data_IF_072929914318
#
_entry.id   IF_072929914318
#
_cell.length_a   1.000
_cell.length_b   1.000
_cell.length_c   1.000
_cell.angle_alpha   90.00
_cell.angle_beta   90.00
_cell.angle_gamma   90.00
#
_symmetry.space_group_name_H-M   'P 1'
#
loop_
_entity.id
_entity.type
_entity.pdbx_description
1 polymer ?
#
# COMPACT_ATOMS: atom_id res chain seq x y z
N UNK A 1 -4.90 35.62 -6.61
CA UNK A 1 -3.80 34.93 -5.74
C UNK A 1 -4.12 33.60 -5.16
N UNK A 2 -3.96 32.59 -5.81
CA UNK A 2 -4.05 30.99 -5.39
C UNK A 2 -3.57 31.40 -3.66
N UNK A 3 -4.90 31.09 -3.00
CA UNK A 3 -4.80 31.01 -1.57
C UNK A 3 -3.82 29.66 -1.06
N UNK A 4 -3.53 28.82 -2.03
CA UNK A 4 -2.63 27.26 -1.05
C UNK A 4 -3.69 26.70 -0.85
N UNK A 5 -3.58 25.68 -1.71
CA UNK A 5 -4.47 24.18 -1.12
C UNK A 5 -5.00 24.03 0.47
N UNK A 6 -4.08 24.34 1.38
CA UNK A 6 -4.03 24.08 2.65
C UNK A 6 -4.78 25.10 3.07
N UNK A 7 -4.59 26.52 2.64
CA UNK A 7 -5.45 27.37 3.17
C UNK A 7 -7.09 26.98 2.85
N UNK A 8 -7.25 26.76 1.14
CA UNK A 8 -8.27 26.41 0.82
C UNK A 8 -9.21 25.62 1.83
N UNK A 9 -8.63 24.18 1.85
CA UNK A 9 -8.95 23.24 2.80
C UNK A 9 -9.57 23.86 4.02
N UNK A 10 -8.57 24.69 4.52
CA UNK A 10 -8.67 25.04 6.33
C UNK A 10 -10.10 25.68 6.12
N UNK A 11 -10.07 26.56 5.36
CA UNK A 11 -11.40 27.39 5.12
C UNK A 11 -12.83 26.19 5.28
N UNK A 12 -12.46 25.76 4.04
CA UNK A 12 -13.57 24.93 3.54
C UNK A 12 -14.02 24.25 4.67
N UNK A 13 -13.32 23.67 5.84
CA UNK A 13 -13.73 22.88 7.07
C UNK A 13 -14.20 24.37 7.95
N UNK A 14 -13.97 25.31 7.85
CA UNK A 14 -14.22 25.86 9.68
C UNK A 14 -15.46 26.66 8.77
N UNK A 15 -15.93 27.43 7.53
CA UNK A 15 -17.23 28.00 6.73
C UNK A 15 -18.10 26.77 6.84
N UNK A 16 -18.10 25.29 6.48
CA UNK A 16 -19.13 24.23 7.09
C UNK A 16 -19.28 24.15 8.19
N UNK A 17 -18.75 24.33 9.09
CA UNK A 17 -18.19 24.36 10.94
C UNK A 17 -19.44 25.30 11.45
N UNK A 18 -19.31 26.62 10.83
CA UNK A 18 -19.91 28.28 11.50
C UNK A 18 -21.51 27.86 10.33
N UNK A 19 -21.92 26.99 10.13
CA UNK A 19 -22.79 26.48 9.19
C UNK A 19 -23.66 25.08 10.18
N UNK A 20 -22.74 24.39 11.09
CA UNK A 20 -23.49 23.18 11.63
C UNK A 20 -22.89 22.30 11.19
N UNK A 21 -22.01 22.07 9.90
CA UNK A 21 -21.60 20.75 9.58
C UNK A 21 -20.06 20.29 9.43
N UNK A 22 -20.23 18.84 9.88
CA UNK A 22 -19.07 18.52 10.23
C UNK A 22 -18.32 17.88 9.49
N UNK A 23 -16.84 17.54 9.53
CA UNK A 23 -16.02 16.33 8.58
C UNK A 23 -17.14 15.33 8.93
N UNK A 24 -17.71 14.16 8.11
CA UNK A 24 -17.72 13.18 8.40
C UNK A 24 -16.76 12.30 8.24
N UNK A 25 -15.27 12.71 8.02
CA UNK A 25 -14.02 11.95 7.93
C UNK A 25 -13.19 12.79 8.79
N UNK A 26 -13.00 12.32 9.77
CA UNK A 26 -12.14 12.87 11.03
C UNK A 26 -10.76 13.25 10.14
N UNK A 27 -10.44 14.65 10.57
CA UNK A 27 -8.85 15.19 9.93
C UNK A 27 -7.78 14.53 10.84
N UNK A 28 -8.14 14.29 12.42
CA UNK A 28 -7.17 13.33 13.01
C UNK A 28 -7.13 12.07 12.99
N UNK A 29 -6.06 11.58 12.63
CA UNK A 29 -6.00 10.08 12.24
C UNK A 29 -6.09 9.15 13.20
N UNK A 30 -5.87 9.78 14.53
CA UNK A 30 -6.20 9.05 15.59
C UNK A 30 -8.02 8.35 15.85
N UNK A 31 -8.41 9.81 15.38
CA UNK A 31 -9.63 9.89 14.93
C UNK A 31 -10.21 8.90 14.15
N UNK A 32 -9.88 9.22 13.33
CA UNK A 32 -10.50 8.58 12.04
C UNK A 32 -9.91 7.42 11.83
N UNK A 33 -8.88 6.56 12.69
CA UNK A 33 -8.58 5.03 13.19
C UNK A 33 -9.88 4.76 13.86
N UNK A 34 -10.00 5.63 15.10
CA UNK A 34 -10.94 5.24 15.90
C UNK A 34 -12.84 4.74 15.66
N UNK A 35 -12.72 5.50 14.05
CA UNK A 35 -14.10 5.78 13.43
C UNK A 35 -14.06 4.27 12.56
N UNK A 36 -12.79 3.94 12.14
CA UNK A 36 -12.49 2.88 10.89
C UNK A 36 -12.79 1.48 11.62
N UNK A 37 -12.64 1.80 13.17
CA UNK A 37 -12.69 0.89 14.45
C UNK A 37 -14.23 0.31 14.67
N UNK A 38 -14.38 1.32 14.63
CA UNK A 38 -15.94 1.49 14.87
C UNK A 38 -16.93 0.37 13.36
N UNK A 39 -16.29 0.76 12.42
CA UNK A 39 -17.13 0.39 11.05
C UNK A 39 -16.53 -0.87 10.76
N UNK A 40 -15.84 -1.60 11.08
CA UNK A 40 -14.83 -2.59 10.43
C UNK A 40 -15.18 -4.44 11.36
N UNK A 41 -15.10 -5.03 10.82
CA UNK A 41 -15.43 -6.20 11.96
C UNK A 41 -14.58 -6.46 13.00
N UNK A 42 -14.36 -7.22 13.72
CA UNK A 42 -12.82 -7.11 14.59
C UNK A 42 -11.80 -8.04 13.62
N UNK A 43 -11.98 -8.81 12.62
CA UNK A 43 -11.41 -9.72 11.79
C UNK A 43 -10.69 -8.44 11.40
N UNK A 44 -11.47 -7.96 10.27
CA UNK A 44 -11.02 -6.52 9.61
C UNK A 44 -10.39 -6.01 10.11
N UNK A 45 -10.41 -5.16 11.31
CA UNK A 45 -9.51 -4.29 12.08
C UNK A 45 -8.37 -4.52 12.49
N UNK A 46 -8.13 -6.21 12.82
CA UNK A 46 -7.08 -7.25 13.33
C UNK A 46 -5.79 -6.96 11.96
N UNK A 47 -6.89 -7.44 10.86
CA UNK A 47 -5.58 -7.79 9.77
C UNK A 47 -5.05 -5.87 9.24
N UNK A 48 -5.62 -4.71 9.21
CA UNK A 48 -5.56 -3.71 8.83
C UNK A 48 -4.80 -2.91 9.69
N UNK A 49 -5.35 -2.96 10.86
CA UNK A 49 -4.67 -2.03 11.89
C UNK A 49 -3.40 -3.03 12.44
N UNK A 50 -3.37 -4.17 12.61
CA UNK A 50 -2.24 -4.95 13.47
C UNK A 50 -1.04 -4.83 12.63
N UNK A 51 -0.16 -5.56 13.44
CA UNK A 51 1.35 -5.80 13.22
C UNK A 51 1.88 -7.16 13.60
N UNK A 52 3.08 -7.14 13.87
CA UNK A 52 4.10 -8.61 13.82
C UNK A 52 4.18 -8.47 15.57
N UNK A 53 4.55 -9.54 16.01
CA UNK A 53 4.76 -9.67 17.31
C UNK A 53 4.20 -8.88 18.49
N UNK A 54 5.06 -8.54 19.13
CA UNK A 54 4.60 -7.28 20.12
C UNK A 54 4.60 -5.54 19.52
N UNK A 55 4.77 -5.48 18.32
CA UNK A 55 3.95 -4.57 17.25
C UNK A 55 5.05 -3.64 17.65
N UNK A 56 6.16 -3.77 17.93
CA UNK A 56 7.30 -2.73 18.88
C UNK A 56 7.57 -2.06 17.04
N UNK A 57 7.98 -2.93 16.06
CA UNK A 57 8.72 -2.02 14.52
C UNK A 57 7.59 -1.28 14.17
N UNK A 58 6.23 -0.92 14.55
CA UNK A 58 4.90 -0.59 14.17
C UNK A 58 5.00 0.89 15.30
N UNK A 59 5.20 0.35 16.11
CA UNK A 59 5.31 1.88 17.30
C UNK A 59 6.78 2.69 16.94
N UNK A 60 7.81 1.83 16.82
CA UNK A 60 9.11 2.63 16.03
C UNK A 60 9.08 3.12 15.26
N UNK A 61 8.17 2.88 14.27
CA UNK A 61 8.32 3.67 13.05
C UNK A 61 7.31 5.12 13.20
N UNK A 62 6.46 4.94 14.45
CA UNK A 62 6.08 6.16 14.81
C UNK A 62 7.26 6.95 15.72
N UNK A 63 8.05 6.53 16.02
CA UNK A 63 8.41 6.92 17.17
C UNK A 63 9.90 7.84 16.51
N UNK A 64 10.25 7.20 15.61
CA UNK A 64 11.21 7.78 14.03
C UNK A 64 11.31 8.71 13.85
N UNK A 65 9.95 8.89 13.41
CA UNK A 65 9.47 10.41 12.98
C UNK A 65 9.48 11.49 13.93
N UNK A 66 9.49 11.10 15.11
CA UNK A 66 9.45 11.94 16.36
C UNK A 66 10.98 12.39 16.65
N UNK A 67 12.22 11.54 16.39
CA UNK A 67 13.03 11.92 16.61
C UNK A 67 13.94 13.13 15.41
N UNK A 68 13.10 13.91 14.85
CA UNK A 68 13.27 14.71 13.56
C UNK A 68 12.62 16.18 13.94
N UNK A 69 13.18 17.15 13.95
CA UNK A 69 12.35 18.31 14.48
C UNK A 69 12.26 19.12 13.09
N UNK A 70 11.30 19.60 12.47
CA UNK A 70 11.70 20.45 11.06
C UNK A 70 11.92 21.87 12.28
N UNK A 71 13.00 22.61 11.21
CA UNK A 71 13.52 23.88 11.60
C UNK A 71 12.93 24.78 10.75
N UNK A 72 11.90 25.73 11.08
CA UNK A 72 11.37 26.75 10.40
C UNK A 72 12.42 27.85 10.01
N UNK A 73 12.74 28.66 8.76
CA UNK A 73 12.83 29.50 8.16
C UNK A 73 12.02 30.87 8.24
N UNK A 74 12.30 31.69 8.67
CA UNK A 74 11.65 32.98 8.85
C UNK A 74 12.02 34.07 7.62
N UNK A 75 10.96 34.43 7.42
CA UNK A 75 11.45 35.92 6.52
C UNK A 75 11.12 35.63 4.39
N UNK A 76 10.64 34.19 4.64
CA UNK A 76 10.95 33.58 2.90
C UNK A 76 9.84 33.73 2.56
N UNK A 77 9.62 34.03 1.54
CA UNK A 77 8.88 34.13 0.36
C UNK A 77 7.46 32.97 0.00
N UNK A 78 6.34 32.87 0.60
CA UNK A 78 6.21 31.16 0.37
C UNK A 78 4.51 31.24 -0.02
N UNK A 79 4.02 32.93 -0.40
CA UNK A 79 2.75 32.92 -1.00
C UNK A 79 2.30 32.41 -2.33
N UNK A 80 3.19 31.64 -2.97
CA UNK A 80 3.16 30.73 -3.81
C UNK A 80 3.66 29.72 -3.63
N UNK A 81 3.28 27.93 -3.44
CA UNK A 81 4.06 26.72 -3.02
C UNK A 81 3.50 26.14 -4.11
N UNK A 82 4.87 24.77 -4.82
CA UNK A 82 4.76 24.18 -5.18
C UNK A 82 5.04 22.61 -4.93
N UNK A 83 4.06 22.07 -4.45
CA UNK A 83 4.15 20.31 -3.54
C UNK A 83 4.52 19.53 -4.98
N UNK A 84 4.63 19.65 -6.24
CA UNK A 84 5.06 18.78 -7.23
C UNK A 84 6.21 18.16 -6.76
N UNK A 85 6.52 17.05 -7.51
CA UNK A 85 7.14 16.17 -7.55
C UNK A 85 7.59 15.17 -9.05
N UNK A 86 8.59 15.23 -8.93
CA UNK A 86 8.93 13.61 -10.26
C UNK A 86 9.06 12.35 -9.96
N UNK A 87 8.50 11.41 -10.00
CA UNK A 87 8.98 9.78 -10.26
C UNK A 87 9.18 8.89 -11.02
N UNK A 88 9.80 8.18 -11.56
CA UNK A 88 10.16 7.79 -12.62
C UNK A 88 9.78 8.36 -13.55
N UNK A 89 10.29 9.66 -13.76
CA UNK A 89 9.57 10.00 -15.07
C UNK A 89 8.04 10.66 -15.09
N UNK A 90 7.32 10.53 -14.13
CA UNK A 90 5.96 11.11 -13.87
C UNK A 90 6.20 11.77 -13.04
N UNK A 91 5.55 12.89 -13.54
CA UNK A 91 5.36 14.26 -12.85
C UNK A 91 3.94 13.73 -11.88
N UNK A 92 3.45 14.61 -10.73
CA UNK A 92 2.74 13.90 -10.12
C UNK A 92 2.72 15.40 -8.83
N UNK A 93 1.75 15.59 -8.70
CA UNK A 93 1.33 17.36 -8.13
C UNK A 93 1.21 17.05 -6.61
N UNK A 94 1.91 16.14 -6.17
CA UNK A 94 2.42 16.22 -4.96
C UNK A 94 3.05 15.19 -4.69
N UNK A 95 4.03 14.98 -3.36
CA UNK A 95 4.78 13.65 -3.08
C UNK A 95 4.49 12.47 -2.20
N UNK A 96 3.14 12.03 -2.78
CA UNK A 96 1.99 10.68 -2.24
C UNK A 96 2.07 9.74 -3.21
N UNK A 97 1.80 8.49 -2.77
CA UNK A 97 1.71 7.12 -3.27
C UNK A 97 0.69 6.61 -2.48
N UNK A 98 -0.08 5.82 -2.97
CA UNK A 98 -1.40 4.62 -2.32
C UNK A 98 -0.39 3.37 -2.09
N UNK A 99 0.11 3.19 -1.15
CA UNK A 99 0.90 1.94 -0.56
C UNK A 99 -0.01 0.50 -1.32
N UNK A 100 0.84 -0.47 -1.97
CA UNK A 100 -0.19 -1.55 -2.01
C UNK A 100 -1.01 -2.25 -1.01
N UNK A 101 -1.96 -2.22 -0.50
CA UNK A 101 -2.44 -3.02 0.60
C UNK A 101 -3.86 -4.17 0.28
N UNK A 102 -3.39 -5.33 0.69
CA UNK A 102 -4.24 -6.25 -0.15
C UNK A 102 -5.54 -6.65 0.69
N UNK A 103 -6.68 -7.35 0.88
CA UNK A 103 -7.92 -7.19 0.84
C UNK A 103 -8.31 -6.38 1.21
N UNK A 104 -8.50 -5.48 0.56
CA UNK A 104 -9.76 -3.78 1.37
C UNK A 104 -11.02 -4.45 1.06
N UNK A 105 -11.55 -5.40 0.83
CA UNK A 105 -13.08 -5.62 0.82
C UNK A 105 -13.49 -5.78 2.67
N UNK A 106 -12.24 -5.77 3.35
CA UNK A 106 -12.39 -6.07 4.95
C UNK A 106 -12.63 -4.88 5.12
N UNK A 107 -12.17 -3.77 4.71
CA UNK A 107 -12.54 -2.00 5.24
C UNK A 107 -13.90 -1.88 4.49
N UNK A 108 -14.39 -1.98 3.36
CA UNK A 108 -15.37 -1.60 2.53
C UNK A 108 -15.37 -2.80 1.44
N UNK A 109 -16.72 -2.40 0.83
CA UNK A 109 -17.27 -3.22 -0.29
C UNK A 109 -16.42 -3.41 -1.63
N UNK A 110 -16.82 -1.96 -1.92
CA UNK A 110 -16.09 -1.57 -2.95
C UNK A 110 -14.77 -1.44 -3.26
N UNK A 111 -13.55 -1.63 -1.98
CA UNK A 111 -12.51 -2.36 -2.00
C UNK A 111 -11.78 -1.32 -2.97
N UNK A 112 -11.05 -2.08 -3.56
CA UNK A 112 -10.08 -1.64 -4.63
C UNK A 112 -10.13 -0.30 -5.94
N UNK A 113 -11.79 -0.86 -6.06
CA UNK A 113 -12.17 0.45 -6.91
C UNK A 113 -12.34 1.46 -6.51
N UNK A 114 -12.91 1.79 -4.96
CA UNK A 114 -13.42 2.70 -4.21
C UNK A 114 -12.32 3.65 -4.18
N UNK A 115 -10.77 2.95 -3.63
CA UNK A 115 -9.52 3.60 -3.54
C UNK A 115 -8.94 3.92 -5.21
N UNK A 116 -9.46 3.14 -6.12
CA UNK A 116 -8.99 3.81 -7.62
C UNK A 116 -9.91 4.73 -7.90
N UNK A 117 -11.15 5.01 -7.85
CA UNK A 117 -11.59 6.07 -7.97
C UNK A 117 -11.02 7.24 -7.35
N UNK A 118 -11.10 7.11 -5.66
CA UNK A 118 -10.60 8.66 -4.96
C UNK A 118 -9.20 8.92 -5.22
N UNK A 119 -8.36 7.69 -6.08
CA UNK A 119 -6.58 7.82 -6.36
C UNK A 119 -6.75 8.86 -7.74
N UNK A 120 -7.83 8.29 -8.55
CA UNK A 120 -7.79 9.23 -9.65
C UNK A 120 -8.54 11.00 -9.90
N UNK A 121 -9.28 10.49 -9.07
CA UNK A 121 -10.16 12.15 -8.69
C UNK A 121 -9.12 12.99 -8.17
N UNK A 122 -8.30 12.77 -7.28
CA UNK A 122 -6.91 13.18 -6.36
C UNK A 122 -5.80 13.57 -7.10
N UNK A 123 -5.62 12.82 -8.42
CA UNK A 123 -4.83 12.10 -9.34
C UNK A 123 -3.19 12.06 -8.37
N UNK A 124 -3.35 10.94 -8.04
CA UNK A 124 -2.20 10.03 -7.05
C UNK A 124 -2.36 9.11 -7.38
N UNK A 125 -0.95 8.54 -7.95
CA UNK A 125 -0.47 7.09 -8.08
C UNK A 125 -1.12 6.09 -7.15
N UNK A 126 -1.72 4.99 -7.42
CA UNK A 126 -2.04 3.89 -6.58
C UNK A 126 -1.52 2.80 -6.99
N UNK A 127 -0.59 1.88 -6.24
CA UNK A 127 -0.06 0.52 -6.10
C UNK A 127 -1.20 -0.34 -5.66
N UNK A 128 -1.18 -0.90 -6.88
CA UNK A 128 -2.26 -2.38 -7.41
C UNK A 128 -1.66 -3.56 -6.37
N UNK A 129 -2.79 -4.04 -5.68
CA UNK A 129 -1.71 -4.72 -4.57
C UNK A 129 -2.32 -6.71 -5.43
N UNK A 130 -1.29 -7.20 -5.23
CA UNK A 130 -1.10 -8.69 -5.88
C UNK A 130 -2.19 -9.67 -5.04
N UNK A 131 -2.96 -9.23 -3.77
CA UNK A 131 -3.29 -9.67 -3.20
C UNK A 131 -4.81 -8.78 -2.86
N UNK A 132 -5.32 -8.04 -3.95
CA UNK A 132 -6.09 -7.44 -4.15
C UNK A 132 -7.95 -8.18 -4.29
N UNK A 133 -8.90 -7.44 -3.88
CA UNK A 133 -10.01 -7.72 -3.41
C UNK A 133 -11.00 -7.51 -4.95
N UNK A 134 -10.60 -7.21 -6.11
CA UNK A 134 -11.05 -6.90 -7.47
C UNK A 134 -9.57 -7.24 -8.36
N UNK A 135 -9.92 -7.87 -9.67
CA UNK A 135 -9.13 -7.58 -10.53
C UNK A 135 -8.99 -6.88 -10.91
N UNK A 136 -7.43 -6.72 -11.47
CA UNK A 136 -6.68 -5.40 -11.31
C UNK A 136 -7.05 -4.68 -12.93
N UNK A 137 -7.57 -5.53 -13.37
CA UNK A 137 -8.54 -5.32 -15.06
C UNK A 137 -9.81 -3.75 -14.76
N UNK A 138 -10.35 -4.37 -13.53
CA UNK A 138 -11.54 -3.88 -12.79
C UNK A 138 -11.08 -2.53 -12.25
N UNK A 139 -9.99 -2.68 -11.47
CA UNK A 139 -9.65 -1.33 -10.86
C UNK A 139 -8.58 -0.54 -11.66
N UNK A 140 -8.32 -0.86 -12.90
CA UNK A 140 -7.51 0.30 -13.86
C UNK A 140 -8.50 0.82 -14.53
N UNK A 141 -9.90 0.51 -15.06
CA UNK A 141 -10.90 0.44 -15.45
C UNK A 141 -11.29 1.82 -14.42
N UNK A 142 -11.61 1.92 -13.22
CA UNK A 142 -12.39 2.50 -12.34
C UNK A 142 -10.81 3.78 -12.12
N UNK A 143 -9.44 3.97 -12.90
CA UNK A 143 -8.85 4.70 -12.83
C UNK A 143 -8.68 5.80 -13.67
N UNK A 144 -9.59 5.03 -15.34
CA UNK A 144 -8.89 5.87 -16.78
C UNK A 144 -7.39 5.65 -16.58
N UNK A 145 -6.95 7.07 -16.98
CA UNK A 145 -5.93 7.23 -17.45
C UNK A 145 -4.68 7.46 -16.46
N UNK A 146 -5.36 7.76 -15.05
CA UNK A 146 -4.61 8.11 -14.22
C UNK A 146 -3.67 7.28 -13.21
N UNK A 147 -2.36 7.79 -12.99
CA UNK A 147 -1.13 7.18 -13.07
C UNK A 147 -1.76 5.80 -11.69
N UNK A 148 -0.71 4.69 -12.29
CA UNK A 148 -0.66 3.52 -11.52
C UNK A 148 0.65 2.28 -11.43
N UNK A 149 0.68 1.92 -10.39
CA UNK A 149 1.75 0.60 -10.43
C UNK A 149 0.79 -0.38 -10.03
N UNK A 150 1.75 -1.71 -10.16
CA UNK A 150 1.38 -2.81 -10.24
C UNK A 150 2.65 -3.63 -8.58
N UNK A 151 2.13 -3.75 -7.72
CA UNK A 151 2.84 -4.35 -6.62
C UNK A 151 2.62 -5.90 -6.61
N UNK A 152 4.30 -6.98 -7.16
CA UNK A 152 4.01 -8.06 -7.11
C UNK A 152 4.85 -9.08 -6.23
N UNK A 153 4.32 -9.84 -5.27
CA UNK A 153 4.67 -10.95 -4.80
C UNK A 153 5.24 -12.46 -5.77
N UNK A 154 6.51 -12.43 -5.56
CA UNK A 154 7.14 -13.29 -6.29
C UNK A 154 6.36 -14.81 -5.84
N UNK A 155 5.47 -15.18 -6.81
CA UNK A 155 4.89 -16.88 -6.93
C UNK A 155 5.70 -17.95 -7.09
N UNK A 156 5.72 -19.38 -6.68
CA UNK A 156 6.59 -20.12 -7.17
C UNK A 156 6.76 -20.81 -8.34
N UNK A 157 5.18 -20.19 -9.31
CA UNK A 157 5.61 -20.29 -10.44
C UNK A 157 5.96 -18.68 -11.65
N UNK A 158 6.89 -19.22 -12.23
CA UNK A 158 7.39 -18.30 -12.70
C UNK A 158 6.67 -18.23 -14.31
N UNK A 159 5.64 -19.09 -14.43
CA UNK A 159 4.65 -18.66 -15.18
C UNK A 159 3.85 -17.52 -15.24
N UNK A 160 3.05 -17.50 -13.92
CA UNK A 160 2.30 -16.99 -12.99
C UNK A 160 2.95 -15.90 -12.72
N UNK A 161 4.30 -15.38 -12.56
CA UNK A 161 4.58 -14.07 -12.45
C UNK A 161 4.89 -13.34 -13.56
N UNK A 162 5.05 -13.79 -14.80
CA UNK A 162 5.12 -13.51 -16.35
C UNK A 162 3.43 -12.83 -16.35
N UNK A 163 2.75 -14.30 -16.02
CA UNK A 163 1.45 -13.60 -16.82
C UNK A 163 0.85 -12.84 -15.54
N UNK A 164 1.05 -12.09 -14.60
CA UNK A 164 0.55 -11.05 -13.86
C UNK A 164 1.18 -9.72 -14.30
N UNK A 165 2.62 -9.82 -14.62
CA UNK A 165 3.22 -8.46 -15.20
C UNK A 165 2.50 -8.45 -16.47
N UNK A 166 2.30 -9.27 -17.52
CA UNK A 166 1.78 -8.68 -18.98
C UNK A 166 0.65 -8.40 -18.36
N UNK A 167 -0.10 -8.86 -17.76
CA UNK A 167 -1.83 -8.24 -17.29
C UNK A 167 -1.64 -6.92 -16.89
N UNK A 168 -0.79 -6.44 -15.86
CA UNK A 168 -0.24 -5.40 -14.77
C UNK A 168 0.38 -4.40 -16.21
N UNK A 169 1.15 -4.70 -17.71
CA UNK A 169 1.13 -3.72 -18.45
C UNK A 169 0.14 -3.66 -19.12
N UNK A 170 -0.91 -4.57 -19.62
CA UNK A 170 -1.88 -4.11 -20.21
C UNK A 170 -3.13 -3.80 -19.73
N UNK A 171 -3.49 -3.42 -18.61
CA UNK A 171 -3.43 -2.75 -17.70
C UNK A 171 -3.02 -1.09 -17.46
N UNK A 172 -2.14 -0.52 -17.82
CA UNK A 172 -1.43 0.56 -18.14
C UNK A 172 -1.15 0.55 -17.11
N UNK A 173 -0.37 -0.33 -16.02
CA UNK A 173 0.92 -0.17 -15.20
C UNK A 173 1.87 0.75 -15.61
N UNK A 174 2.59 1.94 -14.67
CA UNK A 174 3.30 2.39 -15.83
C UNK A 174 4.93 1.99 -14.74
N UNK A 175 4.63 0.83 -13.68
CA UNK A 175 5.61 0.58 -12.95
C UNK A 175 5.35 -0.85 -12.18
N UNK A 176 6.57 -1.67 -11.77
CA UNK A 176 6.30 -2.83 -11.21
C UNK A 176 7.29 -2.82 -9.55
N UNK A 177 6.36 -2.80 -8.60
CA UNK A 177 6.78 -2.97 -7.32
C UNK A 177 7.24 -4.16 -6.78
N UNK A 178 8.26 -5.03 -7.04
CA UNK A 178 8.29 -6.16 -6.58
C UNK A 178 8.44 -6.10 -4.85
N UNK A 179 7.97 -6.78 -4.10
CA UNK A 179 8.08 -6.86 -2.54
C UNK A 179 9.00 -7.86 -1.65
N UNK A 180 9.82 -7.78 -1.34
CA UNK A 180 10.77 -8.75 -1.21
C UNK A 180 10.37 -9.34 0.50
N UNK A 181 9.89 -8.28 1.62
CA UNK A 181 9.94 -8.38 2.90
C UNK A 181 8.84 -9.76 3.07
N UNK A 182 7.55 -10.41 2.02
CA UNK A 182 6.85 -11.00 2.63
C UNK A 182 7.25 -12.25 1.86
N UNK A 183 8.39 -13.42 1.61
CA UNK A 183 8.68 -14.61 1.67
C UNK A 183 7.97 -15.09 2.28
N UNK A 184 7.59 -14.80 3.43
CA UNK A 184 6.90 -15.79 4.67
C UNK A 184 5.94 -14.65 5.46
N UNK A 185 4.73 -15.22 5.98
CA UNK A 185 4.20 -14.26 6.57
C UNK A 185 4.59 -14.47 8.09
N UNK A 186 4.53 -12.56 8.51
CA UNK A 186 4.90 -12.53 9.82
C UNK A 186 3.85 -13.05 10.60
N UNK A 187 4.52 -13.50 12.14
CA UNK A 187 3.42 -13.76 12.90
C UNK A 187 2.54 -12.37 13.38
N UNK A 188 1.53 -12.17 12.95
CA UNK A 188 0.28 -11.50 13.33
C UNK A 188 -0.37 -12.03 14.38
N UNK A 189 0.27 -11.23 15.58
CA UNK A 189 -0.59 -11.97 16.80
C UNK A 189 -2.60 -11.73 16.67
N UNK A 190 -2.61 -10.39 16.43
CA UNK A 190 -4.10 -10.29 16.22
C UNK A 190 -4.90 -10.79 15.82
N UNK A 191 -4.21 -11.28 14.19
CA UNK A 191 -5.11 -12.10 13.32
C UNK A 191 -4.66 -13.56 13.89
N UNK A 192 -3.96 -14.15 15.03
CA UNK A 192 -3.32 -15.43 15.43
C UNK A 192 -4.84 -15.27 16.48
N UNK A 193 -4.91 -14.25 17.55
CA UNK A 193 -5.69 -14.54 18.30
C UNK A 193 -7.71 -14.23 17.97
N UNK A 194 -7.53 -14.52 16.66
CA UNK A 194 -8.67 -14.43 16.48
C UNK A 194 -8.97 -15.51 15.19
N UNK A 195 -8.09 -16.40 15.28
CA UNK A 195 -7.74 -17.40 14.77
C UNK A 195 -8.53 -17.38 12.98
N UNK A 196 -7.94 -15.81 12.37
CA UNK A 196 -8.58 -15.55 11.09
C UNK A 196 -7.22 -14.90 10.46
N UNK A 197 -7.50 -15.60 8.87
CA UNK A 197 -6.67 -15.33 8.59
C UNK A 197 -7.43 -15.12 6.85
N UNK A 198 -7.61 -14.14 6.05
CA UNK A 198 -8.81 -13.55 4.89
C UNK A 198 -8.67 -14.57 4.05
N UNK A 199 -7.41 -14.97 3.50
CA UNK A 199 -7.36 -15.96 2.01
C UNK A 199 -7.93 -17.22 2.04
N UNK A 200 -7.78 -17.59 3.72
CA UNK A 200 -8.76 -19.05 3.73
C UNK A 200 -10.34 -19.40 3.89
N UNK A 201 -10.71 -17.30 3.78
CA UNK A 201 -12.16 -17.29 3.34
C UNK A 201 -12.28 -16.87 1.78
N UNK A 202 -10.95 -17.12 0.99
CA UNK A 202 -11.20 -16.89 -0.59
C UNK A 202 -11.34 -15.25 -0.87
N UNK A 203 -10.63 -14.44 0.25
CA UNK A 203 -10.40 -13.17 0.12
C UNK A 203 -9.38 -12.81 -0.34
N UNK A 204 -8.82 -11.77 -1.12
CA UNK A 204 -7.87 -10.76 -1.22
C UNK A 204 -6.75 -11.74 -2.29
N UNK A 205 -7.99 -12.69 -3.72
CA UNK A 205 -7.07 -13.35 -4.25
C UNK A 205 -7.38 -13.09 -5.62
N UNK A 206 -8.22 -12.07 -5.64
CA UNK A 206 -8.69 -11.77 -6.84
C UNK A 206 -7.71 -11.47 -8.44
N UNK A 207 -6.55 -11.19 -7.86
CA UNK A 207 -5.68 -11.73 -9.36
C UNK A 207 -5.52 -12.68 -9.69
N UNK A 208 -5.07 -13.91 -8.54
CA UNK A 208 -5.44 -15.28 -8.70
C UNK A 208 -6.09 -16.00 -9.52
N UNK A 209 -7.71 -15.14 -9.32
CA UNK A 209 -8.86 -15.70 -9.58
C UNK A 209 -9.37 -15.94 -11.16
N UNK A 210 -8.81 -14.62 -11.18
CA UNK A 210 -8.67 -13.93 -12.66
C UNK A 210 -7.42 -14.14 -13.99
N UNK A 211 -6.52 -14.70 -13.07
CA UNK A 211 -5.43 -14.81 -14.25
C UNK A 211 -5.37 -16.53 -14.72
N UNK A 212 -5.23 -15.93 -16.26
CA UNK A 212 -5.76 -17.76 -17.18
C UNK A 212 -4.55 -18.50 -16.56
N UNK A 213 -3.13 -18.44 -16.45
CA UNK A 213 -2.34 -19.44 -15.95
C UNK A 213 -2.75 -20.13 -14.73
N UNK A 214 -3.42 -19.55 -13.56
CA UNK A 214 -3.97 -19.79 -12.17
C UNK A 214 -4.86 -20.38 -11.74
N UNK A 215 -5.93 -20.19 -12.93
CA UNK A 215 -7.20 -20.87 -13.43
C UNK A 215 -6.96 -22.20 -13.95
N UNK A 216 -6.09 -22.31 -15.12
CA UNK A 216 -5.79 -23.42 -15.69
C UNK A 216 -4.97 -24.55 -15.13
N UNK A 217 -4.30 -23.96 -13.98
CA UNK A 217 -3.50 -24.94 -13.09
C UNK A 217 -4.60 -25.50 -12.00
N UNK A 218 -5.83 -24.98 -11.36
CA UNK A 218 -6.90 -24.94 -10.50
C UNK A 218 -7.30 -26.60 -11.44
N UNK A 219 -7.55 -26.97 -12.52
CA UNK A 219 -7.66 -28.85 -12.79
C UNK A 219 -7.07 -29.36 -12.12
N UNK A 220 -5.50 -29.51 -12.47
CA UNK A 220 -4.64 -30.09 -11.43
C UNK A 220 -4.94 -29.98 -10.25
N UNK A 221 -4.97 -28.93 -9.30
CA UNK A 221 -5.55 -28.90 -8.08
C UNK A 221 -6.65 -29.45 -7.54
N UNK A 222 -7.60 -29.57 -8.51
CA UNK A 222 -8.85 -30.34 -8.32
C UNK A 222 -8.66 -31.93 -8.09
N UNK A 223 -8.04 -32.08 -9.34
CA UNK A 223 -7.65 -33.87 -9.49
C UNK A 223 -7.01 -34.47 -8.07
N UNK A 224 -6.06 -33.81 -7.55
CA UNK A 224 -5.19 -33.99 -6.38
C UNK A 224 -5.76 -33.78 -4.94
N UNK A 225 -7.10 -33.16 -5.08
CA UNK A 225 -7.60 -32.74 -3.93
C UNK A 225 -8.18 -33.62 -2.86
N UNK A 226 -7.41 -34.19 -1.83
CA UNK A 226 -7.69 -35.41 -0.67
C UNK A 226 -9.27 -34.69 -0.78
N UNK A 227 -10.27 -36.11 -0.45
CA UNK A 227 -11.56 -35.93 0.40
C UNK A 227 -11.17 -35.09 1.47
N UNK A 228 -12.60 -34.51 1.52
CA UNK A 228 -12.20 -33.50 3.04
C UNK A 228 -12.25 -34.60 4.36
N UNK A 229 -10.95 -34.47 5.01
CA UNK A 229 -10.91 -35.27 6.11
C UNK A 229 -11.51 -34.31 7.55
N UNK A 230 -12.05 -35.51 7.92
CA UNK A 230 -12.87 -34.55 9.70
C UNK A 230 -14.09 -34.28 9.80
N UNK A 231 -14.23 -34.12 10.82
CA UNK A 231 -15.74 -33.45 11.16
C UNK A 231 -16.33 -32.40 10.54
N UNK A 232 -17.46 -32.78 9.53
CA UNK A 232 -18.06 -31.30 8.92
C UNK A 232 -18.52 -30.19 10.28
N UNK A 233 -18.20 -29.33 10.61
CA UNK A 233 -18.91 -28.53 11.70
C UNK A 233 -19.45 -27.31 10.77
N UNK A 234 -20.33 -26.77 11.37
CA UNK A 234 -21.08 -25.48 11.26
C UNK A 234 -19.96 -24.28 10.45
N UNK A 235 -19.33 -24.36 11.46
CA UNK A 235 -17.95 -23.44 10.77
C UNK A 235 -17.60 -23.40 9.60
N UNK A 236 -16.86 -25.00 9.47
CA UNK A 236 -16.40 -25.21 7.93
C UNK A 236 -17.63 -24.84 6.99
N UNK A 237 -18.86 -25.58 6.97
CA UNK A 237 -19.85 -24.74 5.93
C UNK A 237 -19.91 -23.90 5.54
N UNK A 238 -19.98 -22.36 6.90
CA UNK A 238 -19.99 -21.27 6.65
C UNK A 238 -18.76 -21.17 5.64
N UNK A 239 -17.45 -21.51 6.16
CA UNK A 239 -16.45 -21.23 5.15
C UNK A 239 -16.41 -21.44 4.02
N UNK A 240 -17.07 -22.73 3.33
CA UNK A 240 -17.55 -23.42 2.39
C UNK A 240 -18.17 -21.97 1.52
N UNK A 241 -19.21 -21.46 2.21
CA UNK A 241 -20.13 -20.64 1.53
C UNK A 241 -19.40 -18.99 1.29
N UNK A 242 -18.38 -19.00 2.45
CA UNK A 242 -17.81 -17.45 1.88
C UNK A 242 -16.63 -17.63 0.78
N UNK A 243 -16.40 -18.69 0.76
CA UNK A 243 -15.55 -19.21 -0.63
C UNK A 243 -15.65 -19.67 -1.87
N UNK A 244 -17.24 -19.82 -1.87
CA UNK A 244 -18.10 -19.62 -2.81
C UNK A 244 -18.25 -18.59 -3.22
N UNK A 245 -18.58 -17.53 -2.51
CA UNK A 245 -19.19 -16.41 -2.68
C UNK A 245 -18.27 -15.17 -2.86
N UNK A 246 -17.11 -15.69 -2.23
CA UNK A 246 -15.66 -14.81 -3.19
C UNK A 246 -15.23 -15.22 -4.23
N UNK A 247 -15.20 -16.56 -5.08
CA UNK A 247 -14.88 -16.64 -6.06
C UNK A 247 -15.62 -16.29 -7.60
N UNK A 248 -15.23 -16.08 -8.59
CA UNK A 248 -16.07 -15.42 -9.63
C UNK A 248 -17.14 -16.59 -10.00
N UNK A 249 -18.22 -15.77 -10.40
CA UNK A 249 -19.38 -16.47 -10.88
C UNK A 249 -20.30 -16.74 -9.83
N UNK A 250 -21.44 -17.82 -10.43
CA UNK A 250 -22.65 -18.30 -9.68
C UNK A 250 -22.43 -18.54 -8.66
N UNK A 251 -22.85 -17.94 -7.02
CA UNK A 251 -22.56 -18.97 -5.93
C UNK A 251 -22.70 -20.30 -6.03
N UNK A 252 -23.95 -20.68 -6.50
CA UNK A 252 -24.62 -21.83 -6.37
C UNK A 252 -23.54 -23.49 -6.82
N UNK A 253 -22.97 -22.71 -8.59
CA UNK A 253 -22.10 -23.32 -9.27
C UNK A 253 -20.91 -23.64 -8.56
N UNK A 254 -20.31 -22.37 -7.82
CA UNK A 254 -18.97 -22.63 -7.30
C UNK A 254 -19.62 -23.99 -5.88
N UNK A 255 -20.35 -23.53 -5.17
CA UNK A 255 -20.70 -24.31 -3.87
C UNK A 255 -20.29 -26.35 -4.46
N UNK A 256 -20.59 -26.28 -5.77
CA UNK A 256 -20.49 -27.44 -6.64
C UNK A 256 -19.47 -28.17 -7.35
N UNK A 257 -18.81 -26.91 -8.03
CA UNK A 257 -17.24 -27.02 -8.73
C UNK A 257 -16.33 -27.67 -7.62
N UNK A 258 -16.20 -27.00 -6.40
CA UNK A 258 -14.96 -27.47 -5.71
C UNK A 258 -14.08 -26.33 -6.18
N UNK A 259 -14.13 -25.29 -7.26
CA UNK A 259 -12.65 -24.52 -7.43
C UNK A 259 -12.67 -23.45 -6.51
N UNK A 260 -13.50 -23.01 -5.88
CA UNK A 260 -13.47 -21.78 -4.75
C UNK A 260 -12.20 -22.63 -3.42
N UNK A 261 -12.36 -23.60 -3.51
CA UNK A 261 -11.64 -24.37 -2.31
C UNK A 261 -10.18 -24.92 -3.10
N UNK A 262 -10.01 -25.35 -4.11
CA UNK A 262 -8.76 -25.31 -4.96
C UNK A 262 -8.30 -24.22 -5.04
N UNK A 263 -8.83 -22.75 -5.42
CA UNK A 263 -8.23 -21.77 -5.16
C UNK A 263 -7.72 -21.06 -3.77
N UNK A 264 -8.47 -21.52 -2.82
CA UNK A 264 -7.89 -20.90 -1.73
C UNK A 264 -6.64 -21.72 -1.46
N UNK A 265 -6.37 -23.12 -1.49
CA UNK A 265 -5.55 -24.28 -1.46
C UNK A 265 -4.41 -23.90 -2.24
N UNK A 266 -4.13 -23.83 -3.78
CA UNK A 266 -3.37 -23.33 -4.37
C UNK A 266 -2.75 -21.69 -4.11
N UNK A 267 -3.81 -21.12 -3.91
CA UNK A 267 -3.53 -19.88 -3.72
C UNK A 267 -2.10 -19.86 -2.22
N UNK A 268 -2.48 -20.50 -1.46
CA UNK A 268 -1.94 -20.82 -0.12
C UNK A 268 -0.31 -21.48 -0.56
N UNK A 269 -0.38 -22.29 -1.61
CA UNK A 269 1.07 -22.90 -1.85
C UNK A 269 1.77 -22.03 -2.95
N UNK A 270 0.77 -21.19 -3.39
CA UNK A 270 2.03 -20.37 -4.81
C UNK A 270 2.51 -19.04 -4.47
N UNK A 271 1.57 -18.11 -3.62
CA UNK A 271 1.32 -17.25 -3.14
C UNK A 271 2.93 -15.86 -3.02
N UNK A 272 3.67 -17.11 -2.38
CA UNK A 272 5.23 -16.29 -2.35
C UNK A 272 6.64 -17.56 -2.02
N UNK A 273 7.32 -17.21 -2.86
CA UNK A 273 8.76 -18.01 -2.45
C UNK A 273 9.59 -17.75 -1.69
N UNK A 274 10.25 -18.41 -1.02
CA UNK A 274 11.22 -18.51 0.20
C UNK A 274 12.56 -18.54 -0.50
N UNK A 275 12.77 -19.29 -1.24
CA UNK A 275 13.93 -19.22 -1.82
C UNK A 275 14.17 -18.29 -2.86
N UNK A 276 13.72 -16.92 -3.18
CA UNK A 276 14.14 -15.79 -4.04
C UNK A 276 15.09 -15.56 -3.89
N UNK A 277 15.98 -14.96 -4.72
CA UNK A 277 17.49 -14.41 -4.67
C UNK A 277 17.73 -13.28 -5.40
N UNK A 278 18.66 -12.75 -5.22
CA UNK A 278 19.08 -11.55 -6.73
C UNK A 278 19.37 -11.98 -7.86
N UNK A 279 19.54 -12.99 -8.16
CA UNK A 279 19.70 -13.90 -9.39
C UNK A 279 18.36 -13.91 -9.99
N UNK A 280 17.25 -13.89 -9.62
CA UNK A 280 16.00 -14.01 -10.39
C UNK A 280 15.46 -13.15 -11.02
N UNK A 281 16.04 -11.96 -10.57
CA UNK A 281 15.57 -10.68 -10.70
C UNK A 281 15.97 -10.20 -12.37
N UNK A 282 16.85 -11.08 -12.79
CA UNK A 282 16.96 -11.32 -14.25
C UNK A 282 15.79 -11.70 -15.03
N UNK A 283 14.93 -12.80 -14.71
CA UNK A 283 14.08 -13.30 -15.65
C UNK A 283 12.79 -12.14 -14.95
N UNK A 284 12.71 -11.57 -14.27
CA UNK A 284 11.98 -10.53 -14.40
C UNK A 284 11.55 -9.12 -15.26
N UNK A 285 13.33 -8.71 -15.05
CA UNK A 285 14.04 -8.05 -16.35
C UNK A 285 13.32 -8.48 -17.48
N UNK A 286 13.93 -9.88 -18.15
CA UNK A 286 13.58 -10.18 -19.28
C UNK A 286 11.70 -9.79 -19.78
N UNK A 287 10.87 -9.64 -18.60
CA UNK A 287 9.36 -10.09 -19.21
C UNK A 287 8.69 -8.52 -18.97
N UNK A 288 9.51 -7.49 -19.01
CA UNK A 288 9.14 -6.36 -18.83
C UNK A 288 10.18 -5.24 -19.20
N UNK A 289 9.35 -4.13 -19.62
CA UNK A 289 10.23 -2.46 -19.53
C UNK A 289 9.91 -1.81 -18.89
N UNK A 290 8.98 -1.90 -17.84
CA UNK A 290 8.44 -1.23 -16.85
C UNK A 290 9.50 -1.12 -15.90
N UNK A 291 9.50 0.35 -15.21
CA UNK A 291 10.36 0.43 -14.31
C UNK A 291 10.20 -0.65 -13.03
N UNK A 292 11.51 -1.39 -12.78
CA UNK A 292 11.13 -2.04 -11.20
C UNK A 292 11.48 -1.51 -10.14
N UNK A 293 10.87 -1.78 -9.00
CA UNK A 293 11.13 -1.20 -7.84
C UNK A 293 11.21 -2.01 -6.76
N UNK A 294 12.31 -2.26 -5.96
CA UNK A 294 12.29 -3.20 -5.01
C UNK A 294 12.17 -2.98 -3.43
N UNK A 295 10.85 -3.35 -3.17
CA UNK A 295 9.98 -2.87 -1.48
C UNK A 295 10.75 -4.13 -0.68
N UNK A 296 11.08 -3.18 0.62
CA UNK A 296 11.50 -4.00 1.76
C UNK A 296 12.84 -3.75 1.97
N UNK A 297 13.41 -3.00 1.21
CA UNK A 297 14.65 -2.26 1.45
C UNK A 297 14.90 -1.56 2.74
N UNK A 298 15.90 -2.13 3.74
CA UNK A 298 16.29 -1.47 4.86
C UNK A 298 17.78 -1.18 5.54
N UNK A 299 18.39 -2.04 4.36
CA UNK A 299 19.88 -2.14 4.54
C UNK A 299 20.83 -1.37 3.65
N UNK A 300 21.92 -0.70 3.55
CA UNK A 300 22.87 -0.20 2.79
C UNK A 300 22.62 -1.25 1.17
N UNK A 301 23.35 -2.88 2.11
CA UNK A 301 23.72 -3.51 1.19
C UNK A 301 22.85 -3.85 0.12
N UNK A 302 21.55 -3.79 0.39
CA UNK A 302 20.17 -4.27 -0.62
C UNK A 302 20.29 -3.11 -1.45
N UNK A 303 20.21 -1.76 -0.92
CA UNK A 303 20.13 -1.12 -1.57
C UNK A 303 21.51 -1.38 -2.73
N UNK A 304 22.54 -0.83 -2.40
CA UNK A 304 24.03 -1.23 -3.12
C UNK A 304 23.12 -2.55 -4.58
N UNK A 305 22.91 -3.46 -4.23
CA UNK A 305 22.56 -4.95 -4.72
C UNK A 305 21.14 -4.79 -5.50
N UNK A 306 20.10 -3.87 -5.50
CA UNK A 306 19.49 -3.24 -6.21
C UNK A 306 19.97 -2.29 -7.61
N UNK A 307 20.56 -1.52 -7.06
CA UNK A 307 21.79 -0.67 -8.08
C UNK A 307 22.10 -1.86 -9.35
N UNK A 308 22.98 -2.49 -8.38
CA UNK A 308 24.04 -2.99 -9.63
C UNK A 308 23.34 -4.31 -10.46
N UNK A 309 22.07 -4.59 -9.79
CA UNK A 309 20.96 -5.40 -10.83
C UNK A 309 20.12 -4.29 -11.46
N UNK A 310 20.11 -3.35 -11.89
CA UNK A 310 19.58 -2.63 -12.54
C UNK A 310 18.28 -2.31 -12.60
N UNK A 311 18.02 -2.11 -10.66
CA UNK A 311 16.88 -1.95 -10.33
C UNK A 311 16.64 -0.28 -10.27
N UNK A 312 15.08 -0.03 -11.18
CA UNK A 312 14.81 1.55 -11.49
C UNK A 312 14.02 2.35 -10.23
N UNK A 313 14.39 2.03 -9.00
CA UNK A 313 13.86 2.02 -7.40
C UNK A 313 13.70 1.61 -6.23
N UNK A 314 13.50 1.97 -5.26
CA UNK A 314 13.55 1.56 -3.93
C UNK A 314 12.16 1.98 -3.41
N UNK A 315 11.94 1.10 -2.36
CA UNK A 315 10.83 1.56 -1.68
C UNK A 315 11.20 1.46 -0.12
N UNK A 316 11.93 2.51 0.83
CA UNK A 316 12.23 1.50 1.93
C UNK A 316 10.77 1.75 3.10
N UNK A 317 11.04 0.21 3.22
CA UNK A 317 9.28 -0.33 3.85
C UNK A 317 10.21 -1.61 5.03
N UNK A 318 9.13 -1.52 6.12
CA UNK A 318 9.20 -2.48 6.71
C UNK A 318 7.86 -3.31 7.03
N UNK A 319 7.14 -2.96 5.68
CA UNK A 319 5.92 -3.35 5.76
C UNK A 319 4.52 -2.84 6.86
N UNK A 320 5.02 -1.90 7.14
CA UNK A 320 4.38 -1.36 8.26
C UNK A 320 4.54 -1.98 9.68
N UNK A 321 5.42 -2.61 10.11
CA UNK A 321 5.83 -3.12 11.16
C UNK A 321 5.32 -5.06 11.48
N UNK A 322 4.75 -5.38 9.97
CA UNK A 322 4.02 -6.69 9.99
C UNK A 322 4.32 -7.86 9.78
N UNK A 323 5.86 -7.74 9.67
CA UNK A 323 6.88 -8.88 9.18
C UNK A 323 7.69 -8.93 10.22
N UNK A 324 8.49 -8.24 10.41
CA UNK A 324 9.57 -8.61 11.30
C UNK A 324 9.36 -7.39 12.29
N UNK A 325 9.24 -7.98 13.75
CA UNK A 325 8.95 -7.43 14.98
C UNK A 325 10.63 -7.14 15.63
N UNK A 326 10.76 -5.97 15.99
CA UNK A 326 11.72 -5.15 16.53
C UNK A 326 12.80 -5.10 15.51
N UNK A 327 12.65 -5.34 13.89
CA UNK A 327 12.75 -4.35 12.99
C UNK A 327 13.62 -2.75 13.19
N UNK A 328 14.07 -2.33 12.59
CA UNK A 328 14.69 -1.09 12.24
C UNK A 328 13.36 -0.55 11.79
N UNK A 329 13.12 1.03 11.96
CA UNK A 329 12.07 1.89 11.61
C UNK A 329 13.07 2.45 10.40
N UNK A 330 12.14 2.76 9.56
CA UNK A 330 12.17 2.98 8.06
C UNK A 330 12.57 4.80 8.23
N UNK A 331 12.19 5.62 8.63
CA UNK A 331 12.78 6.72 9.04
C UNK A 331 14.43 6.77 9.34
N UNK A 332 14.58 5.83 10.12
CA UNK A 332 15.71 5.69 11.25
C UNK A 332 16.64 4.65 9.61
N UNK A 333 16.49 4.24 8.99
CA UNK A 333 16.94 3.43 7.93
C UNK A 333 17.53 4.30 6.48
N UNK A 334 16.27 5.57 6.10
CA UNK A 334 16.43 5.86 4.82
C UNK A 334 17.62 6.83 5.24
N UNK A 335 18.19 7.77 6.29
CA UNK A 335 19.87 8.33 5.96
C UNK A 335 20.70 7.34 4.57
N UNK A 336 21.12 6.03 5.67
CA UNK A 336 22.13 5.38 4.83
C UNK A 336 21.70 5.25 3.26
N UNK A 337 20.40 4.55 3.71
CA UNK A 337 19.83 4.39 1.97
C UNK A 337 20.21 5.44 1.20
N UNK A 338 19.73 6.75 1.44
CA UNK A 338 19.97 7.69 0.73
C UNK A 338 21.27 7.99 -0.28
N UNK A 339 22.37 7.29 1.23
CA UNK A 339 24.22 7.56 0.96
C UNK A 339 24.19 6.94 -0.37
N UNK A 340 24.11 5.86 -0.36
CA UNK A 340 24.45 4.95 -1.07
C UNK A 340 23.77 4.99 -2.26
N UNK A 341 22.72 5.36 -2.07
CA UNK A 341 21.65 5.33 -3.68
C UNK A 341 22.38 6.93 -4.37
N UNK A 342 22.65 8.02 -3.23
CA UNK A 342 23.74 8.92 -4.21
C UNK A 342 22.96 9.83 -5.07
N UNK A 343 21.22 9.78 -5.14
CA UNK A 343 20.10 10.23 -6.73
C UNK A 343 20.41 9.14 -7.57
N UNK A 344 20.71 8.21 -7.91
CA UNK A 344 20.92 7.43 -8.93
C UNK A 344 19.74 7.11 -9.23
N UNK A 345 18.73 6.74 -8.18
CA UNK A 345 17.47 5.94 -8.51
C UNK A 345 16.47 7.06 -7.51
N UNK A 346 14.94 7.22 -7.65
CA UNK A 346 14.01 7.34 -6.97
C UNK A 346 13.65 6.88 -5.75
N UNK A 347 13.72 7.29 -4.31
CA UNK A 347 13.20 6.32 -3.22
C UNK A 347 12.18 6.57 -2.76
N UNK A 348 11.25 6.07 -2.30
CA UNK A 348 9.81 5.87 -1.76
C UNK A 348 9.64 5.50 -0.61
N UNK A 349 9.14 6.21 0.59
CA UNK A 349 9.32 5.72 2.09
C UNK A 349 8.05 5.30 2.38
N UNK A 350 8.03 4.19 2.74
CA UNK A 350 6.72 3.99 3.75
C UNK A 350 6.57 3.76 5.08
N UNK A 351 5.81 3.08 5.88
CA UNK A 351 5.60 2.54 7.08
C UNK A 351 5.37 4.20 8.32
N UNK A 352 4.30 4.27 8.71
CA UNK A 352 4.82 4.87 9.94
C UNK A 352 3.92 6.63 9.72
N UNK A 353 3.95 6.90 8.24
CA UNK A 353 3.38 7.95 8.18
C UNK A 353 1.88 8.35 8.45
N UNK A 354 1.96 9.63 8.90
CA UNK A 354 0.36 10.08 9.75
C UNK A 354 0.09 11.42 9.56
N UNK A 355 1.14 12.22 8.91
CA UNK A 355 1.15 13.79 8.97
C UNK A 355 1.73 14.22 7.58
N UNK A 356 1.39 15.90 7.30
CA UNK A 356 1.91 16.09 6.28
C UNK A 356 3.12 16.75 6.56
N UNK A 357 3.65 16.55 8.20
CA UNK A 357 4.67 17.29 8.77
C UNK A 357 5.60 15.78 8.29
N UNK A 358 5.08 14.41 8.52
CA UNK A 358 5.87 13.35 8.22
C UNK A 358 6.66 13.47 7.15
N UNK A 359 5.86 13.55 5.93
CA UNK A 359 6.10 13.49 4.31
C UNK A 359 7.27 14.35 4.42
N UNK A 360 6.69 15.93 5.10
CA UNK A 360 8.61 16.99 4.85
C UNK A 360 9.33 16.03 5.32
N UNK A 361 9.68 15.98 6.95
CA UNK A 361 10.60 15.05 7.40
C UNK A 361 11.37 13.90 6.42
N UNK A 362 10.87 12.83 5.79
CA UNK A 362 10.79 12.20 4.49
C UNK A 362 11.69 12.59 3.79
N UNK A 363 10.90 13.71 2.89
CA UNK A 363 11.37 14.20 1.81
C UNK A 363 12.67 14.86 2.39
N UNK A 364 13.02 16.18 3.29
CA UNK A 364 14.23 16.49 4.06
C UNK A 364 15.20 15.78 4.15
N UNK A 365 14.74 14.12 4.59
CA UNK A 365 16.23 12.87 4.58
C UNK A 365 16.01 12.43 3.69
N UNK A 366 15.55 13.04 2.25
CA UNK A 366 16.15 12.25 0.67
C UNK A 366 15.25 11.57 0.25
N UNK A 367 13.80 10.86 0.66
CA UNK A 367 13.13 10.41 -0.14
C UNK A 367 12.57 11.36 -1.12
N UNK A 368 12.24 10.55 -2.08
CA UNK A 368 11.64 11.08 -3.57
C UNK A 368 10.07 11.85 -3.36
N UNK A 369 9.32 10.21 -2.85
CA UNK A 369 8.01 10.66 -2.47
C UNK A 369 7.96 9.58 -1.43
N UNK A 370 6.56 9.55 -0.88
CA UNK A 370 5.96 8.92 0.70
C UNK A 370 4.88 8.10 0.38
N UNK A 371 4.66 6.84 0.77
CA UNK A 371 3.86 5.83 0.57
C UNK A 371 3.12 6.41 1.67
N UNK A 372 1.50 6.20 1.79
CA UNK A 372 0.42 6.32 2.44
C UNK A 372 0.08 4.95 2.45
N UNK A 373 -0.35 4.66 3.42
CA UNK A 373 -0.94 2.89 3.59
C UNK A 373 -2.02 3.01 4.68
N UNK A 374 -2.07 2.76 5.93
CA UNK A 374 -3.15 2.54 6.83
C UNK A 374 -4.37 3.96 6.98
N UNK A 375 -3.63 5.15 6.74
CA UNK A 375 -4.70 6.08 6.79
C UNK A 375 -5.62 5.97 5.58
N UNK A 376 -5.38 6.11 4.60
CA UNK A 376 -6.39 6.01 3.16
C UNK A 376 -7.36 4.78 3.19
N UNK A 377 -6.86 3.45 4.19
CA UNK A 377 -7.43 2.44 4.27
C UNK A 377 -9.17 3.02 5.33
N UNK A 378 -8.25 3.35 6.49
CA UNK A 378 -9.44 3.99 7.51
C UNK A 378 -10.13 4.85 6.89
N UNK A 379 -9.91 5.79 6.07
CA UNK A 379 -10.77 6.87 5.57
C UNK A 379 -11.85 5.90 4.10
N UNK A 380 -10.94 4.78 3.83
CA UNK A 380 -12.31 3.72 3.15
C UNK A 380 -13.08 3.35 3.88
N UNK A 381 -12.78 2.93 4.86
CA UNK A 381 -13.72 2.10 5.88
C UNK A 381 -14.51 3.21 6.46
N UNK A 382 -14.40 4.90 7.02
CA UNK A 382 -14.73 5.33 6.83
C UNK A 382 -16.06 6.02 6.02
N UNK A 383 -15.85 5.90 4.93
CA UNK A 383 -16.52 6.69 3.93
C UNK A 383 -16.16 6.44 2.19
N UNK A 384 -16.58 4.67 2.25
CA UNK A 384 -15.45 4.47 0.46
C UNK A 384 -14.69 5.14 -0.09
N UNK A 385 -15.52 5.70 -1.29
CA UNK A 385 -14.13 6.29 -1.89
C UNK A 385 -14.05 7.92 -1.73
N UNK A 386 -15.15 8.80 -1.14
CA UNK A 386 -15.09 10.05 -0.67
C UNK A 386 -14.00 10.17 0.94
N UNK A 387 -14.56 8.95 1.08
CA UNK A 387 -13.33 8.79 2.50
C UNK A 387 -11.91 8.52 2.63
N UNK A 388 -11.39 8.13 1.46
CA UNK A 388 -10.12 8.13 0.96
C UNK A 388 -9.75 9.56 0.25
N UNK A 389 -10.39 10.61 -0.56
CA UNK A 389 -10.46 11.50 -0.78
C UNK A 389 -9.94 12.33 -0.41
N UNK A 390 -10.93 12.38 1.05
CA UNK A 390 -10.99 13.11 2.17
C UNK A 390 -9.35 12.98 2.57
N UNK A 391 -9.10 11.60 2.83
CA UNK A 391 -7.88 11.50 3.29
C UNK A 391 -6.77 12.32 2.90
N UNK A 392 -6.56 11.98 1.14
CA UNK A 392 -5.81 12.33 0.48
C UNK A 392 -5.55 13.87 0.53
N UNK A 393 -6.99 14.54 0.60
CA UNK A 393 -6.88 16.20 0.34
C UNK A 393 -6.37 16.66 1.93
N UNK A 394 -7.13 16.21 3.11
CA UNK A 394 -6.10 16.63 4.33
C UNK A 394 -4.77 16.20 4.23
N UNK A 395 -4.14 15.10 3.42
CA UNK A 395 -2.50 15.36 3.93
C UNK A 395 -2.21 15.91 3.03
N UNK A 396 -2.44 16.26 1.66
CA UNK A 396 -1.65 17.41 1.22
C UNK A 396 -1.89 18.83 1.55
N UNK A 397 -2.95 19.29 2.25
CA UNK A 397 -3.40 20.52 2.78
C UNK A 397 -2.65 20.56 4.17
N UNK A 398 -2.06 19.47 5.04
CA UNK A 398 -1.11 19.76 6.11
C UNK A 398 0.50 19.56 5.36
N UNK A 399 0.67 19.23 4.08
CA UNK A 399 1.89 19.29 3.74
C UNK A 399 2.05 20.62 2.86
N UNK A 400 1.05 21.21 2.45
CA UNK A 400 0.90 22.86 1.90
C UNK A 400 1.40 23.35 2.95
N UNK A 401 0.87 23.59 3.96
CA UNK A 401 1.11 24.51 5.07
C UNK A 401 1.80 24.18 5.85
N UNK A 402 2.54 22.65 6.07
CA UNK A 402 4.26 22.47 7.04
C UNK A 402 5.29 23.19 5.68
N UNK A 403 5.15 22.83 4.38
CA UNK A 403 5.91 23.53 3.65
C UNK A 403 6.35 25.23 3.88
N UNK A 404 4.94 25.36 3.69
CA UNK A 404 4.77 27.36 3.86
C UNK A 404 5.24 27.91 5.27
N UNK A 405 4.87 26.84 6.53
CA UNK A 405 5.05 27.71 7.65
C UNK A 405 6.83 27.24 8.20
N UNK A 406 7.32 25.87 7.33
CA UNK A 406 8.84 25.83 7.23
C UNK A 406 9.89 26.89 6.37
N UNK A 407 8.95 27.69 6.04
CA UNK A 407 9.33 28.57 4.64
C UNK A 407 10.06 28.31 3.59
N UNK A 408 9.50 27.19 2.84
CA UNK A 408 10.07 26.33 1.78
C UNK A 408 8.91 26.48 0.90
N UNK A 409 9.29 27.62 -0.38
CA UNK A 409 8.04 27.31 -1.70
C UNK A 409 8.28 26.12 -1.95
N UNK A 410 9.12 25.28 -2.37
CA UNK A 410 8.47 23.79 -3.21
C UNK A 410 9.13 22.68 -2.72
N UNK A 411 8.47 21.85 -3.29
CA UNK A 411 9.00 20.73 -2.43
C UNK A 411 10.04 19.55 -3.10
N UNK A 412 10.90 20.13 -3.83
CA UNK A 412 12.09 19.79 -4.72
C UNK A 412 13.25 20.93 -3.91
N UNK A 413 12.75 21.75 -2.96
CA UNK A 413 13.66 22.74 -2.21
C UNK A 413 13.76 22.46 -1.07
N UNK A 414 13.27 21.42 -0.07
CA UNK A 414 13.22 20.68 1.17
C UNK A 414 14.29 19.75 0.86
N UNK A 415 15.42 19.98 1.82
CA UNK A 415 16.59 19.59 2.41
C UNK A 415 16.78 19.15 3.35
N UNK A 416 17.74 18.52 3.80
CA UNK A 416 18.92 17.84 5.12
C UNK A 416 18.32 19.30 5.82
N UNK A 417 18.80 20.41 6.08
CA UNK A 417 19.20 21.38 6.66
C UNK A 417 18.30 21.75 7.13
N UNK A 418 16.50 21.16 6.77
CA UNK A 418 15.14 21.73 7.20
C UNK A 418 14.78 21.23 8.51
N UNK A 419 15.84 19.89 8.44
CA UNK A 419 15.44 19.07 10.36
C UNK A 419 16.63 19.06 10.77
N UNK A 420 16.23 18.65 12.11
CA UNK A 420 17.34 18.49 12.66
C UNK A 420 16.97 17.09 13.71
N UNK A 421 17.78 16.17 13.77
CA UNK A 421 17.70 14.88 15.10
C UNK A 421 17.91 15.51 16.43
N UNK A 422 16.87 14.81 17.02
CA UNK A 422 16.58 15.57 18.73
C UNK A 422 17.25 13.99 19.16
#
# INVERSE_FOLDING_TARGET
MSVGIGRERQFEIYVAGARGVYPTVPVSVERLQATARKRMSAEGYAYIAGGAGTEETMRENRMAFERWRIVPRMLRDVSTRDSSVEVLGTPLASPFVLCPIGVLEMAHRDADVAVARAAAAEGIPFVFSNQASRPMEETASAMGDAPRWFQLYWSTSNELVASLVSRAERCGCSAIVLTLDTTMLGWRVRDLDLASLPFLQGKGIAQYTSDPVFVEALQETLRQDPPPSGRVTMAAIATLFRQAGAYPGARLANLRSGLPRAAVRRFVETYSRPSLSWDDLAFLRDRTQLPILLKGVLHEADARAAIEHGMNGLVVSNHGGRQVDGAIATMDALPGIVEVVAGRVPIVLDSGVRSGADVFRALALGASAVGLGRPYVWGLAAGGANGVSEVIRNFRADFDLTMGLAGVAAARDIARDNVTRV
#
